data_IF_252461294864
#
_entry.id   IF_252461294864
#
_cell.length_a   1.000
_cell.length_b   1.000
_cell.length_c   1.000
_cell.angle_alpha   90.00
_cell.angle_beta   90.00
_cell.angle_gamma   90.00
#
_symmetry.space_group_name_H-M   'P 1'
#
loop_
_entity.id
_entity.type
_entity.pdbx_description
1 polymer ?
#
# COMPACT_ATOMS: atom_id res chain seq x y z
N UNK A 1 -1.45 18.33 -14.49
CA UNK A 1 -2.18 18.41 -13.01
C UNK A 1 -1.86 17.04 -12.12
N UNK A 2 -2.26 17.69 -10.54
CA UNK A 2 -1.31 16.69 -9.94
C UNK A 2 -2.19 15.42 -9.03
N UNK A 3 -2.77 14.24 -9.31
CA UNK A 3 -3.32 13.37 -8.82
C UNK A 3 -3.19 13.50 -7.46
N UNK A 4 -4.01 13.71 -5.90
CA UNK A 4 -4.00 13.83 -4.72
C UNK A 4 -4.13 12.48 -4.40
N UNK A 5 -5.60 11.96 -5.02
CA UNK A 5 -6.46 10.70 -4.48
C UNK A 5 -6.53 9.99 -5.62
N UNK A 6 -6.15 8.49 -5.47
CA UNK A 6 -6.41 7.15 -6.94
C UNK A 6 -7.53 6.39 -6.01
N UNK A 7 -8.54 6.04 -6.22
CA UNK A 7 -9.64 4.75 -6.20
C UNK A 7 -9.68 3.87 -7.35
N UNK A 8 -8.97 2.73 -7.29
CA UNK A 8 -8.72 1.58 -8.20
C UNK A 8 -9.40 0.32 -6.83
N UNK A 9 -10.18 0.92 -6.06
CA UNK A 9 -10.78 -0.49 -5.46
C UNK A 9 -11.50 -1.01 -5.97
N UNK A 10 -11.54 -2.78 -6.18
CA UNK A 10 -12.22 -3.75 -6.97
C UNK A 10 -12.15 -3.52 -8.43
N UNK A 11 -10.77 -3.17 -8.85
CA UNK A 11 -10.61 -3.48 -10.28
C UNK A 11 -10.02 -4.20 -11.24
N UNK A 12 -10.12 -5.53 -10.15
CA UNK A 12 -9.33 -6.79 -11.00
C UNK A 12 -7.34 -6.66 -11.01
N UNK A 13 -6.86 -5.66 -10.09
CA UNK A 13 -5.71 -5.20 -10.50
C UNK A 13 -4.87 -7.12 -10.22
N UNK A 14 -4.33 -7.65 -11.04
CA UNK A 14 -3.59 -8.36 -10.60
C UNK A 14 -1.91 -8.71 -11.02
N UNK A 15 -1.51 -9.56 -10.62
CA UNK A 15 0.31 -9.74 -11.12
C UNK A 15 0.69 -8.50 -11.10
N UNK A 16 2.39 -9.24 -11.90
CA UNK A 16 3.57 -8.49 -11.51
C UNK A 16 3.53 -7.11 -12.28
N UNK A 17 3.20 -7.14 -13.53
CA UNK A 17 3.11 -6.32 -14.43
C UNK A 17 2.24 -5.20 -14.05
N UNK A 18 0.55 -5.42 -14.12
CA UNK A 18 -0.30 -4.29 -13.30
C UNK A 18 0.65 -3.52 -12.04
N UNK A 19 1.08 -4.40 -11.20
CA UNK A 19 1.99 -3.31 -9.90
C UNK A 19 2.70 -2.79 -10.68
N UNK A 20 3.96 -3.29 -11.22
CA UNK A 20 4.91 -2.54 -11.91
C UNK A 20 4.51 -1.20 -12.33
N UNK A 21 3.22 -1.17 -13.47
CA UNK A 21 2.54 -0.14 -14.11
C UNK A 21 1.96 0.81 -13.50
N UNK A 22 1.59 0.66 -12.14
CA UNK A 22 0.89 1.08 -11.21
C UNK A 22 1.63 2.13 -10.18
N UNK A 23 3.11 1.20 -9.98
CA UNK A 23 3.91 1.73 -9.10
C UNK A 23 4.43 3.08 -10.18
N UNK A 24 5.28 2.58 -11.22
CA UNK A 24 5.59 3.78 -12.48
C UNK A 24 4.82 4.70 -12.66
N UNK A 25 3.66 4.61 -12.50
CA UNK A 25 2.58 5.74 -13.08
C UNK A 25 2.59 6.57 -12.13
N UNK A 26 2.69 5.77 -11.14
CA UNK A 26 2.32 6.70 -9.29
C UNK A 26 3.24 7.64 -9.07
N UNK A 27 4.97 7.19 -9.35
CA UNK A 27 6.14 7.45 -9.10
C UNK A 27 6.79 8.90 -10.51
N UNK A 28 5.79 8.95 -11.29
CA UNK A 28 5.71 9.32 -12.43
C UNK A 28 5.40 10.90 -11.99
N UNK A 29 4.25 10.70 -11.01
CA UNK A 29 3.03 12.25 -11.07
C UNK A 29 4.26 13.17 -10.57
N UNK A 30 3.91 14.65 -10.81
CA UNK A 30 4.28 16.30 -10.38
C UNK A 30 3.82 16.19 -8.86
N UNK A 31 5.13 15.92 -8.48
CA UNK A 31 5.48 15.97 -6.82
C UNK A 31 5.33 14.88 -6.26
N UNK A 32 5.60 13.48 -6.95
CA UNK A 32 5.48 12.11 -6.49
C UNK A 32 4.07 11.19 -6.51
N UNK A 33 4.10 10.01 -5.59
CA UNK A 33 2.44 9.68 -5.59
C UNK A 33 1.58 9.80 -4.98
N UNK A 34 0.17 9.87 -5.12
CA UNK A 34 -0.37 10.44 -4.41
C UNK A 34 -0.83 10.72 -3.18
N UNK A 35 -1.48 11.34 -2.62
CA UNK A 35 -1.40 11.28 -0.73
C UNK A 35 -2.29 10.25 -0.55
N UNK A 36 -3.00 9.90 -1.48
CA UNK A 36 -3.97 9.06 -0.69
C UNK A 36 -4.33 7.85 -2.38
N UNK A 37 -4.08 6.27 -1.69
CA UNK A 37 -4.70 5.19 -3.15
C UNK A 37 -5.71 4.43 -2.21
N UNK A 38 -6.57 4.18 -2.49
CA UNK A 38 -7.52 2.80 -2.85
C UNK A 38 -7.11 1.85 -3.25
N UNK A 39 -6.60 0.59 -3.04
CA UNK A 39 -6.12 -0.27 -3.39
C UNK A 39 -7.38 -1.79 -2.98
N UNK A 40 -8.25 -1.93 -2.41
CA UNK A 40 -9.17 -2.52 -1.87
C UNK A 40 -9.64 -3.47 -2.83
N UNK A 41 -10.06 -5.16 -2.84
CA UNK A 41 -10.55 -5.91 -3.39
C UNK A 41 -9.87 -6.24 -5.11
N UNK A 42 -9.01 -6.02 -5.03
CA UNK A 42 -7.73 -6.64 -6.25
C UNK A 42 -7.52 -7.84 -6.35
N UNK A 43 -6.22 -8.27 -6.74
CA UNK A 43 -5.73 -9.91 -7.31
C UNK A 43 -4.26 -9.28 -7.31
N UNK A 44 -3.32 -8.75 -6.62
CA UNK A 44 -2.28 -8.36 -6.25
C UNK A 44 -1.17 -9.57 -6.16
N UNK A 45 -1.55 -10.18 -4.68
CA UNK A 45 -1.07 -11.16 -4.64
C UNK A 45 0.02 -10.67 -2.98
N UNK A 46 0.97 -11.65 -3.27
CA UNK A 46 1.85 -11.16 -1.63
C UNK A 46 3.25 -10.18 -2.69
N UNK A 47 3.48 -11.33 -3.75
CA UNK A 47 5.24 -10.37 -4.41
C UNK A 47 4.62 -9.29 -5.07
N UNK A 48 3.57 -9.20 -6.21
CA UNK A 48 3.32 -8.15 -6.39
C UNK A 48 2.55 -6.43 -5.49
N UNK A 49 2.33 -7.04 -4.86
CA UNK A 49 1.46 -5.61 -3.84
C UNK A 49 2.91 -5.29 -2.92
N UNK A 50 3.73 -6.47 -2.45
CA UNK A 50 5.27 -6.16 -1.97
C UNK A 50 5.87 -5.22 -2.52
N UNK A 51 5.84 -5.82 -3.78
CA UNK A 51 7.08 -4.77 -5.14
C UNK A 51 6.49 -3.36 -5.33
N UNK A 52 4.90 -3.08 -5.37
CA UNK A 52 4.32 -2.10 -5.45
C UNK A 52 4.39 -0.87 -3.74
N UNK A 53 4.28 -1.42 -2.86
CA UNK A 53 4.35 -1.02 -1.39
C UNK A 53 5.69 -0.41 -1.99
N UNK A 54 6.73 -1.46 -1.78
CA UNK A 54 7.79 -0.60 -1.38
C UNK A 54 8.27 0.15 -2.63
N UNK A 55 7.61 0.00 -4.08
CA UNK A 55 8.74 1.25 -5.25
C UNK A 55 7.96 2.43 -4.41
N UNK A 56 6.55 2.32 -3.77
CA UNK A 56 6.29 3.66 -3.66
C UNK A 56 6.55 4.40 -2.31
N UNK A 57 6.29 3.38 -1.70
CA UNK A 57 7.55 3.88 -0.16
C UNK A 57 9.36 4.63 -0.42
N UNK A 58 10.00 4.23 -1.14
CA UNK A 58 11.18 4.47 -1.71
C UNK A 58 10.94 6.00 -2.14
N UNK A 59 10.18 5.91 -2.90
CA UNK A 59 9.76 7.55 -3.72
C UNK A 59 8.91 8.36 -3.07
N UNK A 60 8.02 8.18 -1.98
CA UNK A 60 7.89 9.35 -1.17
C UNK A 60 8.51 9.76 -0.37
N UNK A 61 8.32 11.02 -0.42
CA UNK A 61 8.84 11.74 0.58
C UNK A 61 8.27 11.50 2.05
N UNK A 62 9.25 12.06 3.35
CA UNK A 62 8.82 11.73 4.14
C UNK A 62 7.69 12.71 5.37
N UNK A 63 7.80 13.69 4.53
CA UNK A 63 7.57 15.14 5.03
C UNK A 63 5.69 14.72 4.82
N UNK A 64 5.60 14.01 4.02
CA UNK A 64 3.94 13.06 3.58
C UNK A 64 4.02 11.91 4.03
N UNK A 65 3.82 11.22 4.82
CA UNK A 65 3.08 9.55 4.06
C UNK A 65 2.37 9.24 3.07
N UNK A 66 2.71 8.88 2.48
CA UNK A 66 1.29 7.80 1.02
C UNK A 66 0.23 7.15 2.07
N UNK A 67 -1.13 7.59 1.97
CA UNK A 67 -2.12 6.30 2.72
C UNK A 67 -2.56 5.42 1.93
N UNK A 68 -2.44 4.29 2.02
CA UNK A 68 -3.01 3.31 1.07
C UNK A 68 -3.76 1.99 2.04
N UNK A 69 -5.47 1.97 1.19
CA UNK A 69 -6.03 0.86 1.95
C UNK A 69 -5.61 -0.11 0.67
N UNK A 70 -5.51 -1.81 1.51
CA UNK A 70 -5.02 -2.31 0.92
C UNK A 70 -5.46 -3.89 1.36
N UNK A 71 -7.06 -4.03 1.60
CA UNK A 71 -7.56 -4.95 1.99
C UNK A 71 -7.46 -5.80 1.06
N UNK A 72 -7.89 -7.21 1.03
CA UNK A 72 -8.83 -7.77 0.10
C UNK A 72 -7.75 -8.26 -1.21
N UNK A 73 -6.54 -8.44 -0.98
CA UNK A 73 -5.49 -7.96 -2.19
C UNK A 73 -5.05 -10.13 -2.83
N UNK A 74 -5.35 -10.40 -1.63
CA UNK A 74 -5.19 -12.17 -2.13
C UNK A 74 -3.73 -12.00 -1.77
N UNK A 75 -3.09 -11.25 -0.54
CA UNK A 75 -2.08 -11.52 0.08
C UNK A 75 -2.31 -13.31 0.92
N UNK A 76 -1.80 -14.14 0.81
CA UNK A 76 -1.07 -15.12 1.91
C UNK A 76 -0.91 -15.08 3.27
N UNK A 77 0.11 -14.18 3.24
CA UNK A 77 1.35 -14.36 4.30
C UNK A 77 1.64 -12.93 4.75
N UNK A 78 0.86 -11.79 5.53
CA UNK A 78 0.46 -10.52 5.73
C UNK A 78 1.43 -10.17 6.65
N UNK A 79 1.89 -11.22 7.56
CA UNK A 79 3.36 -10.63 8.53
C UNK A 79 4.12 -10.70 7.82
N UNK A 80 4.80 -11.78 6.69
CA UNK A 80 5.57 -12.17 5.94
C UNK A 80 6.06 -10.61 4.87
N UNK A 81 5.17 -10.20 4.74
CA UNK A 81 4.67 -8.94 3.74
C UNK A 81 5.25 -8.08 4.22
N UNK A 82 4.98 -7.34 5.60
CA UNK A 82 5.03 -6.45 6.63
C UNK A 82 6.65 -6.32 6.83
N UNK A 83 6.96 -8.02 6.92
CA UNK A 83 8.20 -8.04 7.84
C UNK A 83 9.50 -7.70 6.06
N UNK A 84 8.95 -8.07 5.40
CA UNK A 84 9.68 -7.81 4.26
C UNK A 84 9.41 -6.20 3.86
N UNK A 85 8.50 -5.62 4.41
CA UNK A 85 8.30 -4.08 3.73
C UNK A 85 9.16 -3.58 4.66
N UNK A 86 8.61 -3.26 5.97
CA UNK A 86 9.33 -2.74 7.30
C UNK A 86 11.12 -2.57 7.29
N UNK A 87 11.32 -3.94 6.62
CA UNK A 87 13.29 -3.25 6.29
C UNK A 87 13.45 -2.72 5.04
N UNK A 88 12.43 -2.36 4.18
CA UNK A 88 13.19 -1.52 3.25
C UNK A 88 12.23 0.05 3.36
N UNK A 89 11.05 -0.19 4.27
CA UNK A 89 10.55 1.22 4.04
C UNK A 89 9.62 1.54 5.65
N UNK A 90 9.97 2.62 6.44
CA UNK A 90 9.23 2.74 7.36
C UNK A 90 7.97 2.72 6.92
N UNK A 91 6.90 2.26 8.26
CA UNK A 91 5.54 1.81 7.63
C UNK A 91 4.37 2.00 9.13
N UNK A 92 3.59 2.31 8.63
CA UNK A 92 2.65 2.38 9.61
C UNK A 92 1.52 1.71 9.38
N UNK A 93 1.47 1.09 10.21
CA UNK A 93 -0.35 -0.09 10.29
C UNK A 93 -1.37 1.15 11.14
N UNK A 94 -1.73 1.76 9.94
CA UNK A 94 -2.82 2.29 10.03
C UNK A 94 -4.72 1.64 10.86
N UNK A 95 -4.72 1.52 12.12
CA UNK A 95 -5.87 1.27 12.34
C UNK A 95 -7.08 2.08 12.36
N UNK A 96 -6.69 3.35 12.01
CA UNK A 96 -7.92 4.50 11.95
C UNK A 96 -7.32 5.37 10.77
N UNK A 97 -8.39 5.55 10.17
CA UNK A 97 -8.08 6.81 9.06
C UNK A 97 -8.25 7.95 9.42
N UNK A 98 -8.58 8.21 10.47
CA UNK A 98 -9.03 9.55 11.56
C UNK A 98 -7.81 9.61 12.21
N UNK A 99 -6.75 8.44 12.75
CA UNK A 99 -5.90 8.46 14.22
C UNK A 99 -4.84 9.18 13.27
N UNK A 100 -4.56 8.40 11.90
CA UNK A 100 -3.21 8.15 11.22
C UNK A 100 -3.42 9.02 10.05
N UNK A 101 -3.84 9.78 10.31
CA UNK A 101 -4.43 11.27 9.01
C UNK A 101 -3.09 11.72 8.76
N UNK A 102 -2.52 11.91 7.44
CA UNK A 102 -1.40 13.39 6.92
C UNK A 102 -1.13 14.44 8.10
N UNK A 103 0.24 14.36 8.50
CA UNK A 103 0.82 15.38 9.58
C UNK A 103 -0.17 14.59 10.73
N UNK A 104 -0.86 13.51 11.85
CA UNK A 104 -1.84 13.70 12.22
C UNK A 104 -0.86 12.02 13.08
N UNK A 105 0.08 11.76 12.24
CA UNK A 105 -0.01 10.19 12.96
C UNK A 105 1.56 9.88 14.13
N UNK A 106 0.51 9.52 15.29
CA UNK A 106 1.71 9.27 16.69
C UNK A 106 2.55 8.73 16.69
N UNK A 107 3.03 8.00 15.13
CA UNK A 107 3.98 6.95 14.98
C UNK A 107 5.21 7.83 14.28
N UNK A 108 4.86 9.60 14.08
CA UNK A 108 5.70 10.51 13.61
C UNK A 108 5.39 11.68 14.62
N UNK A 109 5.66 11.71 16.02
CA UNK A 109 5.66 12.48 16.90
C UNK A 109 6.44 11.94 18.06
N UNK A 110 7.93 11.64 18.02
CA UNK A 110 8.93 11.40 18.57
C UNK A 110 9.49 12.32 18.93
N UNK A 111 9.49 13.00 20.27
CA UNK A 111 10.73 13.96 20.95
C UNK A 111 12.01 13.59 20.56
N UNK A 112 12.64 14.82 19.38
CA UNK A 112 13.70 14.52 19.56
C UNK A 112 14.47 14.98 17.88
N UNK A 113 15.21 15.71 17.68
CA UNK A 113 15.94 16.29 16.94
C UNK A 113 16.52 15.68 15.42
N UNK A 114 16.25 14.14 16.13
CA UNK A 114 16.54 13.39 14.15
C UNK A 114 15.31 12.64 13.80
N UNK A 115 13.90 13.16 14.06
CA UNK A 115 12.88 12.72 13.84
C UNK A 115 12.37 12.20 12.26
N UNK A 116 12.98 12.63 10.70
CA UNK A 116 12.84 12.73 9.48
C UNK A 116 13.23 11.47 9.23
N UNK A 117 13.94 10.45 9.50
CA UNK A 117 14.00 9.33 9.51
C UNK A 117 12.93 8.53 10.24
N UNK A 118 12.59 8.23 11.14
CA UNK A 118 11.74 7.18 11.38
C UNK A 118 10.54 7.99 11.23
N UNK A 119 9.78 8.90 10.56
CA UNK A 119 8.37 8.97 10.04
C UNK A 119 8.08 7.86 9.16
N UNK A 120 6.63 7.70 9.13
CA UNK A 120 6.09 6.48 8.45
C UNK A 120 6.26 7.22 6.78
N UNK A 121 6.79 6.12 5.99
CA UNK A 121 6.52 6.46 4.77
C UNK A 121 4.89 6.42 3.74
N UNK A 122 4.58 5.11 4.52
CA UNK A 122 3.54 4.60 4.08
C UNK A 122 2.49 4.32 5.17
N UNK A 123 1.83 4.73 5.28
CA UNK A 123 0.54 4.49 6.56
C UNK A 123 -0.53 3.36 6.14
N UNK A 124 -0.40 2.39 5.98
CA UNK A 124 -1.32 1.00 5.62
C UNK A 124 -2.68 0.47 5.90
N UNK A 125 -3.79 0.65 5.69
CA UNK A 125 -5.02 0.63 6.05
C UNK A 125 -5.51 -1.16 6.15
N UNK A 126 -6.47 -1.69 6.57
CA UNK A 126 -6.85 -2.67 6.04
C UNK A 126 -6.40 -3.84 5.60
N UNK A 127 -4.51 -3.34 5.33
CA UNK A 127 -3.67 -4.50 5.14
C UNK A 127 -3.82 -5.89 5.72
N UNK A 128 -4.14 -6.26 6.96
CA UNK A 128 -4.77 -7.54 7.78
C UNK A 128 -5.82 -7.87 7.07
N UNK A 129 -6.96 -7.19 6.51
CA UNK A 129 -7.86 -7.91 6.18
C UNK A 129 -7.95 -8.58 4.59
N UNK A 130 -7.09 -9.47 4.70
CA UNK A 130 -7.00 -10.04 3.60
C UNK A 130 -8.20 -11.37 3.15
N UNK A 131 -8.76 -11.49 2.39
CA UNK A 131 -9.36 -12.91 2.16
C UNK A 131 -8.54 -14.10 1.71
N UNK A 132 -8.60 -14.98 2.46
CA UNK A 132 -8.35 -16.25 2.55
C UNK A 132 -8.17 -16.34 1.01
N UNK A 133 -7.59 -16.87 -0.10
CA UNK A 133 -7.33 -16.60 -1.34
C UNK A 133 -8.31 -17.88 -1.60
N UNK A 134 -9.59 -17.94 -1.78
CA UNK A 134 -11.37 -18.93 -2.64
C UNK A 134 -9.65 -19.28 -4.03
N UNK A 135 -9.07 -20.17 -3.82
CA UNK A 135 -8.91 -21.13 -5.13
C UNK A 135 -10.55 -20.79 -5.75
N UNK A 136 -10.40 -20.04 -7.07
CA UNK A 136 -11.96 -20.08 -8.24
C UNK A 136 -11.56 -21.62 -8.72
N UNK A 137 -12.28 -22.19 -7.52
CA UNK A 137 -12.57 -23.94 -7.92
C UNK A 137 -12.90 -24.19 -9.60
N UNK A 138 -12.43 -24.82 -9.91
CA UNK A 138 -12.60 -25.53 -11.22
C UNK A 138 -14.40 -24.82 -11.63
N UNK A 139 -14.35 -23.88 -12.51
CA UNK A 139 -15.61 -23.87 -13.58
C UNK A 139 -15.34 -25.18 -14.14
N UNK A 140 -16.58 -26.08 -14.70
CA UNK A 140 -16.38 -27.59 -15.00
C UNK A 140 -16.58 -26.85 -16.79
N UNK A 141 -15.88 -26.95 -17.65
CA UNK A 141 -15.98 -26.44 -18.85
C UNK A 141 -17.37 -26.48 -19.43
N UNK A 142 -17.76 -25.64 -20.14
CA UNK A 142 -19.42 -25.51 -20.35
C UNK A 142 -19.56 -27.27 -21.39
N UNK A 143 -21.51 -27.33 -20.53
CA UNK A 143 -21.48 -28.85 -21.78
C UNK A 143 -22.00 -28.27 -22.78
#
# INVERSE_FOLDING_TARGET
LRVAFLDLERNRLGGAEAAAWLGDWCTSQPGGPPRELLLSGNRLGDGPLLQLLATLGRRQCAQVPLWIEAGQNGVRDVDRLLDQLSAEVPVCLALDRSACGPGQCGSGLGFGSDEAALAPRLHLFGIRDQDAAVEEDELPPPR
#
